data_IF_781523121330
#
_entry.id   IF_781523121330
#
_cell.length_a   1.000
_cell.length_b   1.000
_cell.length_c   1.000
_cell.angle_alpha   90.00
_cell.angle_beta   90.00
_cell.angle_gamma   90.00
#
_symmetry.space_group_name_H-M   'P 1'
#
loop_
_entity.id
_entity.type
_entity.pdbx_description
1 polymer ?
#
# COMPACT_ATOMS: atom_id res chain seq x y z
N UNK A 1 -36.18 -14.58 -18.64
CA UNK A 1 -35.64 -14.56 -17.33
C UNK A 1 -34.57 -12.72 -17.46
N UNK A 2 -35.28 -12.41 -16.85
CA UNK A 2 -34.40 -11.06 -16.75
C UNK A 2 -33.39 -11.11 -15.75
N UNK A 3 -31.96 -11.35 -16.10
CA UNK A 3 -30.75 -11.41 -15.25
C UNK A 3 -31.16 -10.20 -14.40
N UNK A 4 -31.44 -10.29 -13.28
CA UNK A 4 -31.21 -9.06 -12.06
C UNK A 4 -30.29 -8.63 -12.19
N UNK A 5 -29.67 -7.46 -12.67
CA UNK A 5 -28.50 -6.83 -12.75
C UNK A 5 -28.02 -6.84 -10.89
N UNK A 6 -26.62 -6.62 -11.03
CA UNK A 6 -26.06 -7.15 -9.48
C UNK A 6 -25.82 -5.79 -9.25
N UNK A 7 -27.01 -5.71 -8.02
CA UNK A 7 -26.81 -4.38 -6.87
C UNK A 7 -25.21 -3.81 -6.74
N UNK A 8 -24.47 -3.55 -7.27
CA UNK A 8 -23.48 -3.24 -6.77
C UNK A 8 -23.81 -1.17 -7.07
N UNK A 9 -23.25 -0.66 -5.51
CA UNK A 9 -23.32 0.65 -5.42
C UNK A 9 -21.91 1.70 -6.15
N UNK A 10 -21.86 2.71 -6.81
CA UNK A 10 -21.00 3.74 -6.73
C UNK A 10 -20.67 4.65 -5.37
N UNK A 11 -19.94 5.14 -5.43
CA UNK A 11 -19.48 5.71 -4.16
C UNK A 11 -20.49 7.04 -4.43
N UNK A 12 -20.45 7.30 -5.86
CA UNK A 12 -21.65 8.73 -6.26
C UNK A 12 -22.80 8.50 -5.47
N UNK A 13 -23.34 7.56 -5.55
CA UNK A 13 -24.65 7.52 -4.83
C UNK A 13 -24.79 7.58 -3.31
N UNK A 14 -24.03 7.12 -2.73
CA UNK A 14 -23.38 7.47 -1.37
C UNK A 14 -23.60 8.28 -0.76
N UNK A 15 -23.17 9.73 -1.34
CA UNK A 15 -23.40 11.00 -1.12
C UNK A 15 -24.43 11.52 -1.09
N UNK A 16 -25.71 10.94 -0.98
CA UNK A 16 -27.06 11.51 -1.45
C UNK A 16 -28.00 10.79 0.30
N UNK A 17 -28.00 10.30 0.33
CA UNK A 17 -28.27 9.45 1.32
C UNK A 17 -27.92 8.37 2.53
N UNK A 18 -26.69 9.72 2.95
CA UNK A 18 -26.19 8.80 4.24
C UNK A 18 -26.66 8.38 5.60
N UNK A 19 -28.27 9.19 5.61
CA UNK A 19 -28.73 8.77 6.59
C UNK A 19 -29.41 7.15 6.71
N UNK A 20 -30.16 6.77 5.41
CA UNK A 20 -30.44 6.01 4.96
C UNK A 20 -29.36 4.64 5.25
N UNK A 21 -28.00 4.58 5.35
CA UNK A 21 -27.53 2.87 4.98
C UNK A 21 -26.34 3.38 5.90
N UNK A 22 -26.17 1.94 6.46
CA UNK A 22 -24.39 2.07 7.31
C UNK A 22 -23.71 1.21 5.91
N UNK A 23 -22.21 1.45 6.52
CA UNK A 23 -21.06 1.16 5.93
C UNK A 23 -20.69 -0.08 6.64
N UNK A 24 -20.30 -1.03 6.34
CA UNK A 24 -19.72 -1.94 6.80
C UNK A 24 -18.22 -2.23 6.51
N UNK A 25 -17.11 -2.33 7.25
CA UNK A 25 -15.51 -2.90 6.79
C UNK A 25 -15.56 -4.35 6.88
N UNK A 26 -15.80 -4.54 5.89
CA UNK A 26 -15.30 -6.51 6.51
C UNK A 26 -14.37 -7.21 6.67
N UNK A 27 -12.96 -6.59 6.45
CA UNK A 27 -11.45 -6.57 6.37
C UNK A 27 -11.07 -6.90 7.84
N UNK A 28 -9.93 -7.64 8.23
CA UNK A 28 -9.41 -8.05 9.55
C UNK A 28 -8.85 -6.86 10.34
N UNK A 29 -8.81 -6.35 11.59
CA UNK A 29 -8.25 -5.53 12.08
C UNK A 29 -7.00 -4.93 11.88
N UNK A 30 -6.23 -5.73 11.29
CA UNK A 30 -5.04 -4.64 10.66
C UNK A 30 -5.17 -3.73 9.97
N UNK A 31 -5.98 -4.21 8.32
CA UNK A 31 -6.36 -3.61 7.64
C UNK A 31 -6.93 -2.43 8.26
N UNK A 32 -7.97 -2.61 9.28
CA UNK A 32 -8.89 -1.63 10.33
C UNK A 32 -8.05 -0.05 10.70
N UNK A 33 -6.72 -1.04 11.32
CA UNK A 33 -6.21 0.03 11.79
C UNK A 33 -5.36 0.78 11.24
N UNK A 34 -5.02 0.71 9.19
CA UNK A 34 -4.84 1.40 9.02
C UNK A 34 -5.20 2.39 8.20
N UNK A 35 -6.38 2.38 8.39
CA UNK A 35 -7.30 3.49 7.98
C UNK A 35 -9.28 2.90 7.44
N UNK A 36 -10.13 3.02 7.46
CA UNK A 36 -11.41 3.00 7.31
C UNK A 36 -11.77 3.90 6.38
N UNK A 37 -13.11 3.46 5.77
CA UNK A 37 -13.86 5.33 4.82
C UNK A 37 -14.57 5.22 5.94
N UNK A 38 -14.64 6.75 5.81
CA UNK A 38 -14.97 7.39 7.16
C UNK A 38 -16.57 7.12 7.62
N UNK A 39 -16.58 6.49 8.84
CA UNK A 39 -18.49 6.86 9.03
C UNK A 39 -18.84 5.39 8.92
N UNK A 40 -17.59 3.86 8.52
CA UNK A 40 -17.91 2.87 8.32
C UNK A 40 -17.73 2.35 9.67
N UNK A 41 -18.48 1.31 10.31
CA UNK A 41 -18.12 0.48 11.43
C UNK A 41 -16.97 -0.90 10.43
N UNK A 42 -16.27 -1.74 11.61
CA UNK A 42 -15.97 -2.81 11.47
C UNK A 42 -16.61 -3.85 11.36
N UNK A 43 -16.76 -4.49 11.16
CA UNK A 43 -17.29 -5.96 11.47
C UNK A 43 -16.19 -7.02 10.53
N UNK A 44 -15.25 -8.23 10.84
CA UNK A 44 -14.89 -8.43 10.33
C UNK A 44 -15.63 -10.18 9.44
N UNK A 45 -15.43 -10.48 8.35
CA UNK A 45 -15.84 -11.28 7.54
C UNK A 45 -16.89 -12.38 8.23
N UNK A 46 -15.73 -12.80 8.89
CA UNK A 46 -16.01 -14.62 10.02
C UNK A 46 -17.14 -14.01 10.99
N UNK A 47 -17.63 -12.79 11.68
CA UNK A 47 -18.73 -12.10 12.30
C UNK A 47 -19.42 -11.70 11.61
N UNK A 48 -19.44 -11.65 10.32
CA UNK A 48 -20.60 -10.71 9.53
C UNK A 48 -22.12 -11.49 9.86
N UNK A 49 -22.34 -12.90 10.12
CA UNK A 49 -23.43 -13.47 10.38
C UNK A 49 -24.12 -13.64 11.61
N UNK A 50 -23.69 -13.05 12.60
CA UNK A 50 -23.66 -12.75 14.08
C UNK A 50 -24.18 -11.51 13.96
N UNK A 51 -22.98 -10.49 13.80
CA UNK A 51 -23.62 -9.08 14.01
C UNK A 51 -24.19 -7.95 13.01
N UNK A 52 -24.17 -8.32 11.67
CA UNK A 52 -24.64 -7.67 10.76
C UNK A 52 -26.17 -6.89 11.10
N UNK A 53 -27.06 -8.52 11.21
CA UNK A 53 -28.26 -8.21 11.44
C UNK A 53 -28.74 -7.10 12.77
N UNK A 54 -28.46 -7.12 14.00
CA UNK A 54 -28.09 -5.98 15.04
C UNK A 54 -27.71 -4.96 14.45
N UNK A 55 -26.60 -4.77 13.87
CA UNK A 55 -26.01 -3.38 13.39
C UNK A 55 -26.45 -2.55 12.81
N UNK A 56 -26.98 -3.37 11.35
CA UNK A 56 -27.92 -3.07 10.41
C UNK A 56 -29.29 -1.89 10.49
N UNK A 57 -29.98 -2.68 11.81
CA UNK A 57 -31.80 -2.18 12.14
C UNK A 57 -32.62 -2.42 11.10
N UNK A 58 -32.93 -1.32 10.70
CA UNK A 58 -33.93 -0.87 9.73
C UNK A 58 -33.23 -0.26 8.36
N UNK A 59 -31.55 0.23 8.67
CA UNK A 59 -30.71 0.74 7.46
C UNK A 59 -30.51 -0.43 6.62
N UNK A 60 -30.66 0.68 5.15
CA UNK A 60 -29.74 -0.33 4.28
C UNK A 60 -28.02 -0.81 4.69
N UNK A 61 -27.28 -2.27 3.93
CA UNK A 61 -26.09 -2.20 4.21
C UNK A 61 -25.43 -1.68 3.21
N UNK A 62 -24.61 -1.43 3.47
CA UNK A 62 -23.12 -1.26 2.20
C UNK A 62 -22.10 -2.26 2.63
N UNK A 63 -21.61 -3.26 2.70
CA UNK A 63 -20.82 -4.24 2.18
C UNK A 63 -19.11 -3.89 1.53
N UNK A 64 -18.16 -3.39 2.29
CA UNK A 64 -17.08 -3.35 1.20
C UNK A 64 -15.48 -4.03 2.32
N UNK A 65 -14.74 -4.61 1.40
CA UNK A 65 -13.82 -5.47 1.26
C UNK A 65 -12.49 -4.68 1.05
N UNK A 66 -11.29 -5.26 0.88
CA UNK A 66 -10.00 -3.92 0.42
C UNK A 66 -10.50 -4.53 -1.49
N UNK A 67 -11.06 -5.50 -2.47
CA UNK A 67 -11.05 -5.07 -3.75
C UNK A 67 -12.39 -5.19 -4.30
N UNK A 68 -13.52 -5.42 -3.05
CA UNK A 68 -14.81 -5.41 -3.54
C UNK A 68 -15.10 -6.90 -4.07
N UNK A 69 -14.59 -7.79 -4.08
CA UNK A 69 -14.93 -9.17 -4.15
C UNK A 69 -15.81 -9.83 -3.34
N UNK A 70 -14.83 -10.10 -2.33
CA UNK A 70 -15.45 -10.86 -0.98
C UNK A 70 -16.57 -10.28 -0.91
N UNK A 71 -16.64 -8.94 -0.31
CA UNK A 71 -17.81 -7.92 0.02
C UNK A 71 -19.08 -8.16 -0.95
N UNK A 72 -18.53 -8.31 -2.28
CA UNK A 72 -19.83 -8.97 -2.98
C UNK A 72 -21.12 -10.55 -2.69
N UNK A 73 -19.62 -11.43 -2.52
CA UNK A 73 -20.31 -12.52 -2.23
C UNK A 73 -21.02 -12.72 -0.70
N UNK A 74 -20.20 -11.91 -0.31
CA UNK A 74 -21.49 -11.74 1.02
C UNK A 74 -22.35 -10.85 1.14
N UNK A 75 -22.79 -9.79 0.17
CA UNK A 75 -23.93 -9.61 -0.60
C UNK A 75 -25.04 -9.86 -0.89
N UNK A 76 -24.52 -10.98 -1.37
CA UNK A 76 -25.47 -12.02 -2.36
C UNK A 76 -26.17 -12.85 -1.29
N UNK A 77 -25.16 -13.34 -0.66
CA UNK A 77 -25.92 -14.64 0.44
C UNK A 77 -27.00 -13.57 1.37
N UNK A 78 -26.98 -12.47 1.90
CA UNK A 78 -27.51 -11.91 2.66
C UNK A 78 -28.77 -11.79 2.15
N UNK A 79 -28.72 -11.12 1.17
CA UNK A 79 -29.74 -10.81 -0.13
C UNK A 79 -30.52 -11.88 -0.02
N UNK A 80 -30.53 -13.30 -0.31
CA UNK A 80 -30.79 -14.29 -0.63
C UNK A 80 -31.60 -14.70 0.99
N UNK A 81 -30.88 -13.90 1.96
CA UNK A 81 -32.11 -14.30 3.32
C UNK A 81 -33.25 -13.11 3.51
N UNK A 82 -32.88 -12.28 2.61
CA UNK A 82 -34.05 -10.93 2.63
C UNK A 82 -33.55 -9.64 2.99
N UNK A 83 -32.21 -9.62 3.29
CA UNK A 83 -31.71 -8.43 3.60
C UNK A 83 -31.72 -7.52 2.73
N UNK A 84 -31.44 -6.22 2.86
CA UNK A 84 -31.90 -4.88 1.93
C UNK A 84 -29.64 -4.62 1.80
N UNK A 85 -29.17 -5.58 1.25
CA UNK A 85 -27.38 -5.36 1.39
C UNK A 85 -26.86 -5.18 0.06
N UNK A 86 -25.81 -4.19 -0.19
CA UNK A 86 -25.06 -3.62 -1.32
C UNK A 86 -23.48 -4.12 -1.10
N UNK A 87 -22.72 -4.38 -2.11
CA UNK A 87 -21.47 -4.25 -1.94
C UNK A 87 -20.64 -3.09 -2.94
N UNK A 88 -20.02 -2.72 -1.84
CA UNK A 88 -19.04 -0.80 -2.32
C UNK A 88 -18.47 -1.48 -3.77
N UNK A 89 -18.50 -1.02 -4.80
CA UNK A 89 -17.59 -1.58 -6.11
C UNK A 89 -16.57 -0.93 -5.94
N UNK A 90 -15.45 -2.13 -6.27
CA UNK A 90 -14.07 -1.92 -5.63
C UNK A 90 -13.54 -1.64 -4.81
N UNK A 91 -14.36 -1.80 -3.97
CA UNK A 91 -13.58 -1.99 -2.20
C UNK A 91 -13.21 -0.92 -1.58
N UNK A 92 -12.43 -0.55 -0.68
CA UNK A 92 -11.92 0.31 -0.34
C UNK A 92 -10.75 0.68 -1.07
N UNK A 93 -10.43 0.08 -2.14
CA UNK A 93 -9.14 0.35 -2.97
C UNK A 93 -10.33 1.06 -3.91
N UNK A 94 -11.10 0.50 -4.56
CA UNK A 94 -12.13 1.86 -5.25
C UNK A 94 -12.17 3.20 -4.98
N UNK A 95 -12.65 3.29 -3.23
CA UNK A 95 -12.67 4.32 -2.67
C UNK A 95 -11.50 5.35 -2.22
N UNK A 96 -10.28 5.09 -2.37
CA UNK A 96 -8.92 5.17 -2.26
C UNK A 96 -9.05 6.24 -3.57
N UNK A 97 -8.76 4.95 -4.80
CA UNK A 97 -8.74 5.99 -5.91
C UNK A 97 -9.67 7.13 -6.22
N UNK A 98 -11.15 7.13 -5.97
CA UNK A 98 -11.59 8.07 -6.44
C UNK A 98 -11.84 9.04 -5.52
N UNK A 99 -11.18 9.20 -4.12
CA UNK A 99 -11.03 10.61 -3.28
C UNK A 99 -9.58 11.34 -4.46
N UNK A 100 -8.72 9.99 -4.67
CA UNK A 100 -7.69 10.65 -5.50
C UNK A 100 -7.77 11.40 -6.63
N UNK A 101 -8.93 10.86 -7.93
CA UNK A 101 -9.16 11.29 -8.68
C UNK A 101 -10.38 12.51 -8.72
N UNK A 102 -10.84 12.46 -7.26
CA UNK A 102 -11.58 14.64 -7.02
C UNK A 102 -10.48 15.41 -6.44
N UNK A 103 -9.33 15.13 -6.23
CA UNK A 103 -8.46 16.29 -6.14
C UNK A 103 -7.28 16.28 -7.36
N UNK A 104 -8.13 17.73 -7.78
CA UNK A 104 -7.82 17.96 -9.23
C UNK A 104 -6.12 18.11 -9.24
N UNK A 105 -5.71 17.64 -10.30
CA UNK A 105 -3.98 17.40 -10.34
C UNK A 105 -4.40 19.32 -11.15
N UNK A 106 -2.62 19.54 -10.24
CA UNK A 106 -1.66 21.04 -11.08
C UNK A 106 -1.47 21.65 -9.46
N UNK A 107 -2.30 22.28 -8.94
CA UNK A 107 -1.45 23.37 -8.02
C UNK A 107 -1.67 23.12 -6.62
N UNK A 108 -2.77 21.75 -6.24
CA UNK A 108 -2.97 21.19 -4.79
C UNK A 108 -1.88 19.91 -4.88
N UNK A 109 -1.31 19.57 -5.67
CA UNK A 109 -0.43 18.83 -5.91
C UNK A 109 0.92 19.15 -5.23
N UNK A 110 1.04 19.96 -6.03
CA UNK A 110 2.42 21.06 -5.36
C UNK A 110 2.49 21.12 -3.68
N UNK A 111 1.58 21.65 -3.57
CA UNK A 111 0.95 22.39 -2.20
C UNK A 111 1.18 21.09 -1.15
N UNK A 112 0.52 19.97 -1.56
CA UNK A 112 1.05 18.52 -0.88
C UNK A 112 2.04 18.23 -0.47
N UNK A 113 2.83 17.97 -1.71
CA UNK A 113 4.29 17.91 -1.39
C UNK A 113 4.87 18.65 -0.74
N UNK A 114 5.07 19.67 -0.63
CA UNK A 114 5.62 20.88 0.24
C UNK A 114 5.13 20.54 1.32
N UNK A 115 3.77 20.65 1.64
CA UNK A 115 3.28 20.36 3.15
C UNK A 115 4.58 19.43 3.75
N UNK A 116 4.64 17.78 3.01
CA UNK A 116 5.31 16.72 3.55
C UNK A 116 6.54 16.99 3.98
N UNK A 117 6.94 17.53 2.68
CA UNK A 117 8.75 18.03 3.40
C UNK A 117 8.62 19.15 4.14
N UNK A 118 7.89 20.26 4.26
CA UNK A 118 7.96 21.21 5.73
C UNK A 118 8.04 19.89 6.74
N UNK A 119 6.79 19.25 7.01
CA UNK A 119 6.69 17.93 8.04
C UNK A 119 8.02 17.59 8.37
N UNK A 120 8.92 17.09 7.51
CA UNK A 120 9.89 15.89 7.84
C UNK A 120 11.06 17.27 8.06
N UNK A 121 10.85 18.75 7.81
CA UNK A 121 12.01 19.46 8.14
C UNK A 121 11.58 20.16 9.65
N UNK A 122 10.56 20.26 9.74
CA UNK A 122 10.22 20.61 11.26
C UNK A 122 9.78 19.59 12.36
N UNK A 123 8.66 19.42 11.77
CA UNK A 123 7.81 18.04 12.86
C UNK A 123 8.46 17.04 12.91
N UNK A 124 9.04 16.00 12.27
CA UNK A 124 9.62 15.22 11.99
C UNK A 124 10.99 15.04 11.86
N UNK A 125 11.96 16.37 12.03
CA UNK A 125 13.17 16.37 11.55
C UNK A 125 14.37 15.62 12.88
N UNK A 126 13.92 15.63 13.99
CA UNK A 126 14.58 14.72 15.30
C UNK A 126 14.49 13.36 15.16
N UNK A 127 12.92 12.62 14.88
CA UNK A 127 12.72 11.63 14.96
C UNK A 127 12.73 10.48 14.09
N UNK A 128 12.96 11.31 12.86
CA UNK A 128 13.00 10.51 11.03
C UNK A 128 14.12 11.11 10.29
N UNK A 129 14.48 12.09 10.23
CA UNK A 129 15.23 13.11 9.20
C UNK A 129 16.94 12.94 9.72
N UNK A 130 17.05 13.35 11.08
CA UNK A 130 17.65 13.40 11.79
C UNK A 130 18.81 12.17 11.92
N UNK A 131 18.07 11.28 12.15
CA UNK A 131 18.24 9.36 12.60
C UNK A 131 18.66 9.06 11.36
N UNK A 132 18.00 9.43 10.25
CA UNK A 132 18.46 8.46 8.78
C UNK A 132 19.77 9.39 8.47
N UNK A 133 20.19 10.51 8.31
CA UNK A 133 21.19 11.36 7.97
C UNK A 133 22.39 10.68 9.03
N UNK A 134 21.93 10.86 10.28
CA UNK A 134 23.32 10.20 11.16
C UNK A 134 23.24 8.69 10.72
N UNK A 135 22.19 7.66 10.24
CA UNK A 135 22.69 6.58 9.85
C UNK A 135 23.65 6.49 8.60
N UNK A 136 23.35 7.24 7.65
CA UNK A 136 23.92 7.52 6.26
C UNK A 136 25.55 7.81 6.80
N UNK A 137 25.73 8.36 7.62
CA UNK A 137 27.27 9.08 7.33
C UNK A 137 27.58 8.30 8.67
N UNK A 138 27.16 7.67 9.77
CA UNK A 138 28.01 6.66 11.11
C UNK A 138 28.14 5.25 9.76
N UNK A 139 27.54 4.36 9.04
CA UNK A 139 27.73 3.82 8.12
C UNK A 139 28.56 3.73 6.90
N UNK A 140 29.02 5.34 6.77
CA UNK A 140 29.41 5.84 5.13
C UNK A 140 28.48 5.01 3.98
N UNK A 141 26.78 4.72 3.87
CA UNK A 141 26.23 4.10 3.08
C UNK A 141 26.01 5.01 2.19
N UNK A 142 26.43 6.38 1.70
CA UNK A 142 26.42 7.02 0.58
C UNK A 142 27.89 7.99 0.32
N UNK A 143 28.43 7.90 -0.92
CA UNK A 143 29.25 8.45 -1.45
C UNK A 143 29.55 9.69 -2.06
N UNK A 144 30.20 10.12 -2.53
CA UNK A 144 30.55 11.10 -3.91
C UNK A 144 30.11 10.27 -4.90
N UNK A 145 29.33 10.78 -6.16
CA UNK A 145 28.91 10.12 -7.14
C UNK A 145 28.25 8.78 -7.10
N UNK A 146 27.81 8.90 -6.31
CA UNK A 146 26.87 7.26 -5.81
C UNK A 146 25.83 7.29 -6.72
N UNK A 147 25.31 6.32 -7.52
CA UNK A 147 23.87 6.19 -7.91
C UNK A 147 22.99 5.01 -7.57
N UNK A 148 22.04 5.48 -6.40
CA UNK A 148 21.50 4.68 -5.68
C UNK A 148 19.92 4.50 -6.29
N UNK A 149 19.84 3.53 -6.79
CA UNK A 149 18.23 3.23 -6.78
C UNK A 149 17.38 2.66 -5.65
N UNK A 150 16.57 3.91 -5.28
CA UNK A 150 15.67 3.79 -4.14
C UNK A 150 14.26 2.51 -4.54
N UNK A 151 14.50 1.72 -3.90
CA UNK A 151 12.97 0.53 -4.24
C UNK A 151 11.85 1.23 -3.32
N UNK A 152 10.98 1.69 -4.07
CA UNK A 152 9.54 1.50 -3.78
C UNK A 152 8.69 0.85 -4.44
N UNK A 153 8.27 0.21 -2.79
CA UNK A 153 6.65 -1.52 -3.03
C UNK A 153 5.58 -0.39 -2.96
N UNK A 154 5.29 0.47 -3.11
CA UNK A 154 4.03 1.43 -2.87
C UNK A 154 3.60 1.27 -1.20
N UNK A 155 4.20 0.98 -0.19
CA UNK A 155 4.06 1.17 1.29
C UNK A 155 4.33 2.55 1.57
N UNK A 156 4.21 2.71 2.91
CA UNK A 156 4.37 4.20 3.93
C UNK A 156 5.56 3.90 4.01
N UNK A 157 6.87 3.25 4.32
CA UNK A 157 7.71 3.18 4.52
C UNK A 157 8.78 3.74 3.60
N UNK A 158 8.23 2.88 2.23
CA UNK A 158 9.07 2.93 1.13
C UNK A 158 9.33 4.30 0.65
N UNK A 159 7.79 5.03 0.53
CA UNK A 159 7.07 6.13 0.65
C UNK A 159 7.99 6.88 1.26
N UNK A 160 8.09 7.04 2.23
CA UNK A 160 8.87 8.10 3.25
C UNK A 160 10.44 7.63 3.24
N UNK A 161 11.14 6.33 2.90
CA UNK A 161 12.70 6.51 2.56
C UNK A 161 12.38 7.16 1.46
N UNK A 162 11.45 7.05 0.47
CA UNK A 162 12.29 8.19 -1.07
C UNK A 162 12.19 9.29 -0.56
N UNK A 163 11.10 9.82 0.23
CA UNK A 163 11.44 11.35 0.50
C UNK A 163 12.52 12.08 1.32
N UNK A 164 12.83 10.82 2.53
CA UNK A 164 13.77 11.31 3.22
C UNK A 164 15.27 11.45 2.41
N UNK A 165 15.49 10.42 1.37
CA UNK A 165 16.32 10.54 0.14
C UNK A 165 16.31 11.16 -1.18
N UNK A 166 15.30 12.32 -0.85
CA UNK A 166 14.86 13.35 -1.39
C UNK A 166 15.52 14.80 -0.81
N UNK A 167 15.45 14.88 0.27
CA UNK A 167 15.29 15.85 1.21
C UNK A 167 17.36 15.98 1.47
N UNK A 168 17.53 14.32 1.76
CA UNK A 168 19.29 14.39 2.46
C UNK A 168 20.00 14.69 1.25
N UNK A 169 19.53 14.01 -0.64
CA UNK A 169 19.85 15.00 -1.57
C UNK A 169 19.99 16.46 -1.78
N UNK A 170 19.11 17.47 -0.99
CA UNK A 170 19.06 19.36 -1.26
C UNK A 170 19.42 19.37 0.05
N UNK A 171 20.22 18.36 0.54
CA UNK A 171 20.93 19.13 1.75
C UNK A 171 22.93 18.31 2.24
N UNK A 172 22.92 17.39 1.67
CA UNK A 172 24.32 16.87 1.14
C UNK A 172 25.61 17.36 0.41
N UNK A 173 26.77 17.34 0.95
CA UNK A 173 27.96 17.94 1.46
C UNK A 173 28.81 18.26 -0.32
N UNK A 174 28.19 16.57 -1.27
CA UNK A 174 28.70 15.89 -1.81
C UNK A 174 27.60 15.11 -3.44
N UNK A 175 28.35 15.39 -4.49
CA UNK A 175 26.96 15.05 -5.17
C UNK A 175 26.70 13.41 -5.26
N UNK A 176 25.30 13.22 -5.18
CA UNK A 176 24.84 11.76 -5.74
C UNK A 176 23.69 11.32 -6.31
N UNK A 177 23.39 10.44 -7.27
CA UNK A 177 22.23 10.44 -8.32
C UNK A 177 21.34 9.39 -7.44
N UNK A 178 19.92 9.85 -7.50
CA UNK A 178 19.04 8.65 -7.51
C UNK A 178 18.15 8.45 -8.24
N UNK A 179 17.53 6.96 -8.23
CA UNK A 179 16.26 6.89 -9.22
C UNK A 179 15.56 5.95 -8.30
N UNK A 180 14.30 6.21 -8.42
CA UNK A 180 13.25 5.63 -7.72
C UNK A 180 12.22 4.63 -8.03
N UNK A 181 13.04 3.15 -8.16
CA UNK A 181 12.58 2.38 -9.19
C UNK A 181 11.07 1.51 -8.04
N UNK A 182 10.28 1.27 -9.16
CA UNK A 182 8.81 -0.02 -8.66
C UNK A 182 9.37 -0.87 -9.62
N UNK A 183 9.02 -2.04 -8.86
CA UNK A 183 8.68 -3.11 -9.60
C UNK A 183 7.24 -3.66 -9.76
N UNK A 184 6.69 -3.88 -10.43
CA UNK A 184 5.57 -4.16 -10.49
C UNK A 184 5.73 -5.70 -11.47
N UNK A 185 5.33 -6.86 -10.26
CA UNK A 185 5.15 -8.52 -10.67
C UNK A 185 3.86 -9.01 -11.06
N UNK A 186 3.20 -7.87 -11.29
CA UNK A 186 1.81 -8.29 -12.21
C UNK A 186 0.34 -7.56 -11.69
N UNK A 187 0.91 -6.48 -10.36
CA UNK A 187 0.07 -5.73 -9.95
C UNK A 187 -1.84 -5.65 -10.66
N UNK A 188 -2.83 -5.49 -9.75
CA UNK A 188 -3.66 -4.59 -10.87
C UNK A 188 -3.87 -3.52 -10.84
N UNK A 189 -4.13 -2.67 -12.36
CA UNK A 189 -4.24 -1.64 -12.70
C UNK A 189 -5.14 -0.95 -11.21
N UNK A 190 -5.83 -0.90 -10.85
CA UNK A 190 -6.25 -0.08 -9.42
C UNK A 190 -4.60 0.11 -8.69
N UNK A 191 -4.47 -1.09 -7.95
CA UNK A 191 -2.96 -0.86 -6.87
C UNK A 191 -1.98 -0.11 -8.09
N UNK A 192 -1.75 -0.47 -9.36
CA UNK A 192 -0.34 0.43 -9.98
C UNK A 192 -1.29 1.76 -9.81
N UNK A 193 -2.11 2.41 -10.50
CA UNK A 193 -2.63 3.66 -9.96
C UNK A 193 -2.44 4.03 -8.50
N UNK A 194 -3.25 3.51 -8.17
CA UNK A 194 -2.25 3.94 -6.39
C UNK A 194 -0.94 4.36 -5.92
N UNK A 195 0.09 3.25 -6.24
CA UNK A 195 1.06 4.10 -6.57
C UNK A 195 1.87 5.15 -6.91
N UNK A 196 1.08 5.14 -8.61
CA UNK A 196 1.52 5.95 -9.47
C UNK A 196 1.23 7.44 -8.72
N UNK A 197 -0.42 7.10 -8.06
CA UNK A 197 -1.15 8.53 -7.58
C UNK A 197 -0.19 8.97 -6.48
N UNK A 198 0.10 7.89 -5.17
CA UNK A 198 0.69 8.68 -4.20
C UNK A 198 2.08 9.05 -4.81
N UNK A 199 2.93 8.45 -5.94
CA UNK A 199 4.02 9.22 -6.31
C UNK A 199 3.90 10.40 -6.37
N UNK A 200 3.17 10.67 -7.58
CA UNK A 200 2.74 12.13 -7.87
C UNK A 200 2.39 12.93 -6.97
N UNK A 201 1.48 12.99 -5.72
CA UNK A 201 1.04 13.23 -4.86
C UNK A 201 2.55 13.69 -4.05
N UNK A 202 3.51 13.10 -3.79
CA UNK A 202 4.63 13.28 -2.97
C UNK A 202 5.64 14.08 -3.94
N UNK A 203 5.41 14.22 -4.98
CA UNK A 203 6.50 14.39 -6.05
C UNK A 203 7.87 13.60 -5.67
N UNK A 204 7.56 12.28 -6.08
CA UNK A 204 8.39 11.36 -6.68
C UNK A 204 8.41 10.76 -7.83
N UNK A 205 9.61 11.04 -8.76
CA UNK A 205 9.69 10.69 -10.10
C UNK A 205 10.21 9.29 -10.10
N UNK A 206 9.31 8.57 -9.97
CA UNK A 206 9.15 6.94 -10.50
C UNK A 206 9.65 6.33 -11.74
N UNK A 207 10.51 5.50 -12.09
CA UNK A 207 10.52 4.35 -13.02
C UNK A 207 10.03 3.15 -12.41
N UNK A 208 8.99 2.80 -13.59
CA UNK A 208 8.44 1.61 -13.26
C UNK A 208 9.13 0.20 -14.23
N UNK A 209 9.04 -0.74 -13.50
CA UNK A 209 9.65 -2.20 -14.42
C UNK A 209 8.41 -2.88 -14.06
N UNK A 210 7.94 -3.87 -15.49
CA UNK A 210 6.67 -4.77 -15.33
C UNK A 210 8.38 -6.35 -14.72
N UNK A 211 7.39 -7.22 -14.56
CA UNK A 211 7.94 -8.70 -14.54
C UNK A 211 6.62 -9.57 -14.11
N UNK A 212 6.85 -10.37 -14.83
CA UNK A 212 5.43 -11.63 -14.50
C UNK A 212 5.87 -13.14 -13.36
N UNK A 213 6.06 -12.11 -12.19
CA UNK A 213 6.63 -12.67 -10.97
C UNK A 213 5.04 -13.53 -10.68
N UNK A 214 4.08 -13.05 -10.43
CA UNK A 214 2.72 -13.12 -9.98
C UNK A 214 2.48 -14.46 -11.17
N UNK A 215 2.66 -14.35 -11.71
CA UNK A 215 2.23 -15.76 -13.22
C UNK A 215 3.12 -16.87 -13.15
N UNK A 216 4.08 -16.55 -12.74
CA UNK A 216 5.52 -18.04 -12.42
C UNK A 216 5.09 -18.48 -11.18
N UNK A 217 4.94 -17.83 -10.10
CA UNK A 217 4.60 -18.55 -8.54
C UNK A 217 3.23 -18.84 -8.36
N UNK A 218 2.35 -18.34 -9.41
CA UNK A 218 0.56 -18.82 -9.32
C UNK A 218 0.69 -20.02 -9.09
N UNK A 219 1.25 -21.14 -9.82
CA UNK A 219 0.69 -22.69 -10.03
C UNK A 219 1.81 -23.44 -8.82
N UNK A 220 2.87 -22.84 -7.66
CA UNK A 220 3.70 -23.33 -7.01
C UNK A 220 3.05 -23.72 -5.78
N UNK A 221 3.01 -24.62 -5.28
CA UNK A 221 2.51 -24.79 -3.85
C UNK A 221 3.53 -24.49 -2.88
N UNK A 222 4.85 -25.64 -3.09
CA UNK A 222 5.79 -25.22 -2.42
C UNK A 222 6.63 -23.68 -2.14
N UNK A 223 6.06 -23.09 -0.86
CA UNK A 223 6.66 -21.79 -0.27
C UNK A 223 6.66 -20.72 -1.42
N UNK A 224 5.91 -20.56 -2.08
CA UNK A 224 5.58 -19.39 -3.43
C UNK A 224 5.83 -17.91 -2.20
N UNK A 225 5.90 -17.91 -1.50
CA UNK A 225 6.27 -16.48 -0.92
C UNK A 225 7.75 -16.35 -0.66
N UNK A 226 8.28 -17.38 -0.68
CA UNK A 226 9.62 -17.04 -0.44
C UNK A 226 10.37 -16.92 -2.03
N UNK A 227 9.79 -17.96 -2.82
CA UNK A 227 10.22 -17.53 -4.23
C UNK A 227 10.03 -16.41 -4.36
N UNK A 228 8.88 -15.71 -4.65
CA UNK A 228 8.37 -14.49 -4.93
C UNK A 228 8.86 -13.54 -4.33
N UNK A 229 9.96 -13.25 -2.93
CA UNK A 229 10.86 -12.52 -2.64
C UNK A 229 12.25 -12.79 -2.70
N UNK A 230 12.24 -13.64 -3.41
CA UNK A 230 13.80 -14.35 -4.03
C UNK A 230 13.89 -13.71 -5.56
N UNK A 231 12.85 -13.61 -6.55
CA UNK A 231 12.67 -13.49 -7.57
C UNK A 231 12.73 -11.58 -7.38
N UNK A 232 11.63 -11.29 -6.75
CA UNK A 232 11.82 -9.78 -6.47
C UNK A 232 13.01 -9.52 -6.45
N UNK A 233 14.01 -9.22 -5.52
CA UNK A 233 15.41 -9.24 -5.32
C UNK A 233 16.55 -9.20 -6.65
N UNK A 234 16.50 -10.31 -6.87
CA UNK A 234 16.83 -10.50 -8.05
C UNK A 234 17.12 -9.72 -9.18
N UNK A 235 15.53 -9.68 -9.57
CA UNK A 235 15.16 -8.13 -10.44
C UNK A 235 15.10 -7.06 -10.20
N UNK A 236 14.90 -6.59 -9.16
CA UNK A 236 14.89 -5.49 -8.51
C UNK A 236 17.00 -5.12 -8.54
N UNK A 237 17.84 -5.64 -8.23
CA UNK A 237 19.35 -5.78 -8.26
C UNK A 237 19.90 -5.79 -9.76
N UNK A 238 19.26 -6.91 -10.85
CA UNK A 238 19.39 -6.24 -12.43
C UNK A 238 19.18 -5.61 -12.78
N UNK A 239 18.00 -4.88 -12.58
CA UNK A 239 17.42 -3.37 -12.92
C UNK A 239 18.03 -2.26 -12.19
N UNK A 240 18.34 -1.98 -11.29
CA UNK A 240 19.57 -0.81 -10.47
C UNK A 240 20.60 -1.07 -11.74
N UNK A 241 21.15 -2.25 -11.87
CA UNK A 241 22.49 -2.58 -11.97
C UNK A 241 22.17 -2.04 -13.51
N UNK A 242 21.32 -2.22 -14.46
CA UNK A 242 21.01 -1.63 -15.97
C UNK A 242 20.86 -0.22 -16.00
N UNK A 243 20.47 0.59 -15.33
CA UNK A 243 20.09 1.95 -14.91
C UNK A 243 21.88 2.53 -14.32
N UNK A 244 22.31 1.60 -14.22
CA UNK A 244 24.19 2.15 -13.51
C UNK A 244 24.05 2.44 -12.22
N UNK A 245 23.07 1.36 -11.32
CA UNK A 245 23.16 2.24 -9.75
C UNK A 245 23.94 1.32 -9.38
N UNK A 246 24.88 1.88 -8.45
CA UNK A 246 25.94 1.12 -7.93
C UNK A 246 25.35 0.83 -6.02
N UNK A 247 24.27 1.17 -5.42
CA UNK A 247 24.28 0.94 -4.54
C UNK A 247 22.17 1.05 -4.49
N UNK A 248 21.97 -0.14 -3.96
CA UNK A 248 20.21 -0.06 -3.74
C UNK A 248 19.79 0.09 -2.04
N UNK A 249 19.03 0.91 -2.32
CA UNK A 249 17.59 1.27 -1.17
C UNK A 249 16.57 0.27 -1.00
N UNK A 250 16.19 -0.55 0.30
CA UNK A 250 14.93 -1.06 0.79
C UNK A 250 14.35 -0.67 1.75
N UNK A 251 13.32 -0.38 1.88
CA UNK A 251 12.27 0.15 2.71
C UNK A 251 11.93 -1.23 3.79
N UNK A 252 13.14 -1.77 4.89
CA UNK A 252 12.97 -2.20 5.48
C UNK A 252 13.13 -1.40 7.02
N UNK A 253 12.06 -2.23 7.93
CA UNK A 253 12.57 -1.62 9.32
C UNK A 253 12.64 -2.84 10.70
N UNK A 254 13.10 -2.00 11.40
CA UNK A 254 13.30 -2.60 12.98
C UNK A 254 12.44 -4.12 12.96
N UNK A 255 11.46 -4.11 13.02
CA UNK A 255 10.04 -5.05 13.35
C UNK A 255 10.26 -6.23 12.28
N UNK A 256 10.80 -5.59 11.00
CA UNK A 256 10.92 -6.78 9.65
C UNK A 256 11.90 -7.92 9.99
N UNK A 257 12.95 -7.08 10.93
CA UNK A 257 14.22 -8.16 11.22
C UNK A 257 14.37 -8.90 12.13
N UNK A 258 13.11 -8.49 13.52
CA UNK A 258 12.87 -9.04 14.78
C UNK A 258 11.77 -10.12 14.01
N UNK A 259 10.66 -9.73 13.41
CA UNK A 259 10.15 -10.83 12.80
C UNK A 259 10.58 -12.09 11.83
N UNK A 260 11.55 -11.62 11.49
CA UNK A 260 12.67 -12.54 10.52
C UNK A 260 13.08 -13.65 11.35
N UNK A 261 14.02 -12.81 12.35
CA UNK A 261 14.47 -14.19 13.09
C UNK A 261 13.53 -14.93 14.35
N UNK A 262 12.69 -14.29 14.58
CA UNK A 262 11.39 -15.26 15.44
C UNK A 262 10.85 -16.13 14.03
N UNK A 263 10.52 -16.06 13.43
CA UNK A 263 9.92 -17.29 12.30
C UNK A 263 11.08 -17.65 11.85
N UNK A 264 12.44 -17.26 11.95
CA UNK A 264 13.08 -18.39 11.55
C UNK A 264 13.83 -19.54 12.91
N UNK A 265 13.49 -18.89 13.97
CA UNK A 265 13.54 -19.93 14.98
C UNK A 265 12.53 -20.86 15.54
N UNK A 266 10.44 -20.25 15.52
CA UNK A 266 10.20 -21.02 15.50
C UNK A 266 9.53 -22.06 14.25
N UNK A 267 9.87 -21.76 13.40
CA UNK A 267 9.77 -22.55 11.90
C UNK A 267 11.34 -23.52 11.26
N UNK A 268 12.03 -22.59 11.28
CA UNK A 268 13.03 -23.04 11.15
C UNK A 268 14.53 -23.79 11.95
N UNK A 269 14.06 -23.91 13.44
CA UNK A 269 14.97 -24.28 14.24
C UNK A 269 16.52 -23.42 14.07
N UNK A 270 16.52 -22.44 13.06
CA UNK A 270 17.75 -21.14 13.22
C UNK A 270 17.49 -20.03 13.85
N UNK A 271 18.52 -19.93 13.44
CA UNK A 271 18.59 -18.25 14.23
C UNK A 271 19.10 -17.64 12.31
N UNK A 272 18.08 -17.04 11.73
CA UNK A 272 18.66 -16.04 10.62
C UNK A 272 18.06 -15.05 10.66
N UNK A 273 18.58 -13.92 9.77
CA UNK A 273 18.79 -12.16 9.75
C UNK A 273 18.40 -12.05 8.72
N UNK A 274 17.89 -11.17 8.14
CA UNK A 274 17.72 -10.61 7.01
C UNK A 274 18.61 -10.08 6.76
N UNK A 275 19.63 -10.18 5.24
CA UNK A 275 20.86 -9.91 4.92
C UNK A 275 20.26 -9.20 4.07
N UNK A 276 21.40 -7.53 4.38
CA UNK A 276 21.14 -6.54 4.08
C UNK A 276 21.40 -6.65 2.25
#
# INVERSE_FOLDING_TARGET
PRVRRQRQMCIRDRSRDLERYILVDTRGDEAVNYGMIPGAIAIPECELVDKLAAAAGDKKVILYCSRGQNSKASAEYFREQGMDVYSLQGGYTGWLLNLMQKEQPGEKENERAREIEKSIRKKFHKVLFSRFAKAINEYDMIRENDKIAVCISGGKDSMLMAKLFQELKRHNKFPFELVFLVMDPGYSEANRKIIENNAKLMDIPITIFESEIFDAVYDIEDSPCYLCARMRRGYLYSHAKELGCNKIALGHHYDDVIETILMSMLYGAQVQTMLP
#
